data_IF_726799580563
#
_entry.id   IF_726799580563
#
_cell.length_a   1.000
_cell.length_b   1.000
_cell.length_c   1.000
_cell.angle_alpha   90.00
_cell.angle_beta   90.00
_cell.angle_gamma   90.00
#
_symmetry.space_group_name_H-M   'P 1'
#
loop_
_entity.id
_entity.type
_entity.pdbx_description
1 polymer ?
#
# COMPACT_ATOMS: atom_id res chain seq x y z
N UNK A 1 71.44 41.88 -31.18
CA UNK A 1 69.99 41.34 -30.20
C UNK A 1 69.22 41.36 -31.14
N UNK A 2 69.05 39.64 -31.78
CA UNK A 2 67.89 39.76 -32.66
C UNK A 2 66.76 38.46 -31.87
N UNK A 3 66.05 38.56 -31.38
CA UNK A 3 65.24 37.50 -30.47
C UNK A 3 64.63 36.40 -31.69
N UNK A 4 65.00 34.98 -31.61
CA UNK A 4 64.08 33.81 -32.46
C UNK A 4 63.14 33.59 -31.30
N UNK A 5 61.78 33.84 -32.47
CA UNK A 5 60.51 33.43 -32.17
C UNK A 5 59.99 31.82 -32.57
N UNK A 6 60.39 30.63 -31.84
CA UNK A 6 59.97 29.57 -32.03
C UNK A 6 58.32 29.56 -32.26
N UNK A 7 57.96 29.45 -33.69
CA UNK A 7 56.47 28.97 -33.74
C UNK A 7 56.42 27.98 -33.56
N UNK A 8 55.65 27.06 -32.17
CA UNK A 8 55.12 25.87 -32.02
C UNK A 8 53.32 25.88 -32.54
N UNK A 9 53.94 24.95 -34.12
CA UNK A 9 52.25 24.70 -34.24
C UNK A 9 51.80 23.62 -33.69
N UNK A 10 50.67 23.89 -32.33
CA UNK A 10 50.12 23.10 -31.91
C UNK A 10 48.72 22.88 -32.75
N UNK A 11 49.17 21.24 -33.33
CA UNK A 11 48.03 20.11 -33.03
C UNK A 11 46.75 20.19 -32.73
N UNK A 12 45.71 21.38 -32.80
CA UNK A 12 44.08 21.19 -31.80
C UNK A 12 43.70 20.03 -32.45
N UNK A 13 44.41 18.67 -31.54
CA UNK A 13 42.98 17.57 -31.80
C UNK A 13 41.98 17.87 -31.32
N UNK A 14 40.82 18.54 -31.89
CA UNK A 14 39.89 18.85 -31.63
C UNK A 14 38.93 17.20 -31.18
N UNK A 15 39.03 16.89 -29.82
CA UNK A 15 37.98 15.76 -29.77
C UNK A 15 36.99 15.54 -29.92
N UNK A 16 36.26 15.71 -30.88
CA UNK A 16 34.74 15.41 -31.46
C UNK A 16 34.65 14.14 -29.79
N UNK A 17 33.65 14.81 -28.99
CA UNK A 17 33.05 13.59 -28.20
C UNK A 17 32.14 13.04 -28.93
N UNK A 18 32.23 11.81 -29.41
CA UNK A 18 31.13 10.97 -30.02
C UNK A 18 30.19 10.74 -29.13
N UNK A 19 28.84 11.77 -28.94
CA UNK A 19 27.60 11.82 -28.56
C UNK A 19 27.33 10.38 -28.92
N UNK A 20 27.46 9.18 -27.95
CA UNK A 20 26.86 8.13 -28.23
C UNK A 20 25.40 8.09 -28.58
N UNK A 21 25.17 7.73 -29.74
CA UNK A 21 23.40 7.41 -30.01
C UNK A 21 23.39 6.35 -28.71
N UNK A 22 22.22 7.00 -28.35
CA UNK A 22 21.53 5.87 -26.73
C UNK A 22 20.94 4.98 -27.87
N UNK A 23 21.48 3.59 -28.23
CA UNK A 23 20.50 2.44 -28.56
C UNK A 23 19.42 2.10 -27.97
N UNK A 24 18.26 1.96 -28.88
CA UNK A 24 17.42 1.71 -28.08
C UNK A 24 17.47 0.56 -26.98
N UNK A 25 16.62 0.41 -26.04
CA UNK A 25 16.65 -0.14 -24.45
C UNK A 25 16.35 -1.41 -25.18
N UNK A 26 17.56 -2.98 -24.21
CA UNK A 26 16.88 -4.14 -24.30
C UNK A 26 15.81 -4.25 -23.71
N UNK A 27 14.99 -4.90 -24.19
CA UNK A 27 13.52 -4.68 -23.19
C UNK A 27 12.45 -5.86 -24.61
N UNK A 28 11.21 -6.61 -24.20
CA UNK A 28 10.95 -7.13 -24.39
C UNK A 28 9.50 -6.86 -25.44
N UNK A 29 9.06 -7.93 -26.59
CA UNK A 29 8.41 -7.34 -27.01
C UNK A 29 7.07 -7.00 -26.24
N UNK A 30 6.86 -7.73 -25.54
CA UNK A 30 5.62 -7.42 -24.22
C UNK A 30 5.06 -5.96 -23.82
N UNK A 31 6.73 -5.44 -23.27
CA UNK A 31 7.15 -3.57 -22.77
C UNK A 31 7.22 -2.99 -24.04
N UNK A 32 6.72 -2.99 -25.02
CA UNK A 32 6.78 -2.27 -26.53
C UNK A 32 5.23 -2.13 -26.74
N UNK A 33 4.90 -3.19 -27.06
CA UNK A 33 3.29 -3.53 -26.56
C UNK A 33 2.36 -2.26 -25.75
N UNK A 34 3.10 -3.19 -24.67
CA UNK A 34 2.42 -2.28 -23.12
C UNK A 34 2.83 -0.94 -23.74
N UNK A 35 3.81 0.13 -23.89
CA UNK A 35 4.06 1.29 -23.92
C UNK A 35 3.10 1.54 -25.17
N UNK A 36 2.56 0.94 -26.16
CA UNK A 36 2.42 1.22 -27.36
C UNK A 36 0.50 1.37 -26.97
N UNK A 37 -0.10 0.27 -26.10
CA UNK A 37 -1.00 0.05 -25.42
C UNK A 37 -1.84 1.56 -24.88
N UNK A 38 -0.78 2.31 -23.69
CA UNK A 38 -0.88 3.43 -22.92
C UNK A 38 -1.55 4.46 -23.72
N UNK A 39 -0.79 4.51 -25.33
CA UNK A 39 -1.16 5.65 -26.05
C UNK A 39 -2.64 5.94 -26.30
N UNK A 40 -3.79 4.54 -25.79
CA UNK A 40 -5.15 4.36 -26.80
C UNK A 40 -5.75 5.65 -26.25
N UNK A 41 -6.77 6.11 -26.99
CA UNK A 41 -7.69 7.54 -26.48
C UNK A 41 -6.99 8.53 -26.56
N UNK A 42 -5.80 8.49 -26.59
CA UNK A 42 -5.27 10.56 -27.09
C UNK A 42 -5.51 10.59 -28.16
N UNK A 43 -5.56 12.01 -28.54
CA UNK A 43 -5.41 12.36 -29.94
C UNK A 43 -4.97 12.29 -30.91
N UNK A 44 -4.88 12.31 -32.13
CA UNK A 44 -4.34 12.58 -32.89
C UNK A 44 -3.31 14.05 -33.09
N UNK A 45 -2.03 14.14 -33.38
CA UNK A 45 -1.88 15.54 -33.24
C UNK A 45 -0.67 15.15 -34.88
N UNK A 46 -0.71 16.39 -35.44
CA UNK A 46 0.86 16.27 -36.77
C UNK A 46 1.98 16.91 -36.30
N UNK A 47 2.98 16.04 -35.92
CA UNK A 47 3.96 16.38 -35.24
C UNK A 47 4.26 16.78 -34.21
N UNK A 48 3.07 15.38 -33.29
CA UNK A 48 3.04 15.03 -32.19
C UNK A 48 3.70 13.43 -32.05
N UNK A 49 3.68 13.55 -30.50
CA UNK A 49 4.39 12.15 -30.32
C UNK A 49 4.40 12.06 -28.73
N UNK A 50 3.88 12.77 -27.86
CA UNK A 50 3.35 12.19 -26.29
C UNK A 50 2.24 12.42 -26.06
N UNK A 51 1.97 11.21 -24.68
CA UNK A 51 0.76 10.66 -24.00
C UNK A 51 1.03 10.44 -22.60
N UNK A 52 0.19 10.17 -21.53
CA UNK A 52 0.36 9.53 -20.38
C UNK A 52 -0.14 8.58 -20.25
N UNK A 53 0.51 7.53 -19.39
CA UNK A 53 0.32 6.08 -19.14
C UNK A 53 0.12 5.83 -17.58
N UNK A 54 -0.42 4.66 -17.27
CA UNK A 54 -0.33 4.24 -15.83
C UNK A 54 -0.05 2.63 -16.98
N UNK A 55 0.94 2.49 -16.80
CA UNK A 55 1.51 0.81 -17.09
C UNK A 55 1.01 0.90 -18.45
N UNK A 56 0.35 -0.48 -18.94
CA UNK A 56 0.14 -0.39 -20.14
C UNK A 56 -1.42 -0.02 -20.39
N UNK A 57 -2.13 1.24 -19.80
CA UNK A 57 -2.99 1.64 -19.21
C UNK A 57 -3.07 3.47 -20.24
N UNK A 58 -3.67 3.74 -20.81
CA UNK A 58 -4.15 5.11 -21.15
C UNK A 58 -4.60 5.74 -19.59
N UNK A 59 -3.60 6.62 -19.34
CA UNK A 59 -4.19 7.57 -17.81
C UNK A 59 -4.85 9.05 -18.82
N UNK A 60 -6.40 8.57 -19.25
CA UNK A 60 -7.11 9.37 -19.82
C UNK A 60 -7.82 10.60 -18.48
N UNK A 61 -7.56 9.66 -17.20
CA UNK A 61 -8.42 10.99 -16.21
C UNK A 61 -7.27 11.75 -15.18
N UNK A 62 -5.92 11.38 -15.65
CA UNK A 62 -5.43 12.75 -15.03
C UNK A 62 -4.67 13.21 -16.08
N UNK A 63 -3.92 12.99 -16.94
CA UNK A 63 -3.94 13.25 -18.64
C UNK A 63 -5.10 13.57 -19.34
N UNK A 64 -5.13 15.00 -19.67
CA UNK A 64 -6.49 15.35 -20.82
C UNK A 64 -6.07 14.88 -22.27
N UNK A 65 -6.59 13.88 -23.08
CA UNK A 65 -6.29 14.09 -24.27
C UNK A 65 -6.71 14.91 -25.26
N UNK A 66 -5.46 15.72 -25.69
CA UNK A 66 -5.94 16.71 -26.59
C UNK A 66 -6.83 16.82 -27.50
N UNK A 67 -6.88 17.87 -28.49
CA UNK A 67 -8.04 17.61 -29.09
C UNK A 67 -7.51 18.12 -30.71
N UNK A 68 -7.85 17.16 -31.62
CA UNK A 68 -7.65 17.41 -32.96
C UNK A 68 -9.03 17.71 -33.71
N UNK A 69 -8.90 18.82 -34.38
CA UNK A 69 -10.23 19.17 -35.42
C UNK A 69 -9.15 19.34 -36.90
N UNK A 70 -9.85 18.21 -37.64
CA UNK A 70 -9.85 18.35 -39.40
C UNK A 70 -10.02 19.92 -39.83
N UNK A 71 -9.14 20.10 -40.69
CA UNK A 71 -9.54 21.30 -41.70
C UNK A 71 -10.73 20.88 -42.65
N UNK A 72 -11.56 21.72 -42.63
CA UNK A 72 -12.50 21.80 -43.62
C UNK A 72 -12.55 21.04 -45.20
N UNK A 73 -12.94 19.87 -45.30
CA UNK A 73 -12.79 19.42 -46.71
C UNK A 73 -11.27 17.99 -46.46
N UNK A 74 -10.67 18.13 -45.51
CA UNK A 74 -9.52 17.31 -45.28
C UNK A 74 -9.70 15.69 -44.76
N UNK A 75 -8.99 14.71 -45.01
CA UNK A 75 -9.06 13.62 -43.77
C UNK A 75 -8.37 13.82 -42.64
N UNK A 76 -8.33 14.95 -42.26
CA UNK A 76 -7.75 15.50 -41.34
C UNK A 76 -6.15 15.05 -40.87
N UNK A 77 -5.33 14.79 -41.77
CA UNK A 77 -3.40 14.48 -42.23
C UNK A 77 -3.27 14.35 -43.33
N UNK A 78 -1.95 15.73 -43.33
CA UNK A 78 -1.58 16.41 -41.96
C UNK A 78 -2.53 17.82 -41.47
N UNK A 79 -3.62 17.73 -42.78
CA UNK A 79 -4.60 18.92 -42.72
C UNK A 79 -5.16 19.02 -41.18
N UNK A 80 -4.87 19.63 -40.40
CA UNK A 80 -5.29 19.32 -39.21
C UNK A 80 -4.51 20.53 -38.05
N UNK A 81 -5.67 20.63 -37.02
CA UNK A 81 -4.88 21.78 -36.10
C UNK A 81 -5.46 20.86 -34.57
N UNK A 82 -4.66 20.60 -33.99
CA UNK A 82 -4.41 19.94 -32.49
C UNK A 82 -4.14 21.49 -31.50
N UNK A 83 -4.55 21.12 -30.65
CA UNK A 83 -4.80 21.50 -29.09
C UNK A 83 -4.72 20.66 -27.98
N UNK A 84 -4.00 21.03 -26.84
CA UNK A 84 -3.69 20.53 -25.38
C UNK A 84 -2.35 20.17 -25.59
N UNK A 85 -1.95 19.64 -24.77
CA UNK A 85 -0.81 18.90 -24.57
C UNK A 85 -0.41 17.51 -25.08
N UNK A 86 -1.40 16.59 -25.33
CA UNK A 86 -0.57 14.97 -25.14
C UNK A 86 -1.32 15.32 -26.75
N UNK A 87 -0.95 13.97 -27.44
CA UNK A 87 -1.01 13.80 -28.59
C UNK A 87 -0.26 13.12 -29.85
N UNK A 88 -0.18 12.50 -30.53
CA UNK A 88 0.71 11.92 -31.07
C UNK A 88 0.56 11.48 -32.64
N UNK A 89 1.06 12.05 -33.82
CA UNK A 89 1.20 11.28 -34.98
C UNK A 89 1.18 10.09 -35.23
N UNK A 90 1.56 8.79 -36.31
CA UNK A 90 2.09 7.62 -36.51
C UNK A 90 3.52 7.94 -36.65
N UNK A 91 4.26 8.89 -36.91
CA UNK A 91 5.52 8.66 -36.62
C UNK A 91 6.22 8.53 -35.59
N UNK A 92 4.89 9.73 -34.71
CA UNK A 92 6.18 10.07 -33.40
C UNK A 92 5.41 9.42 -32.69
N UNK A 93 4.32 8.71 -32.42
CA UNK A 93 3.66 7.28 -31.74
C UNK A 93 4.64 6.08 -31.42
N UNK A 94 4.72 5.61 -33.16
CA UNK A 94 5.71 4.49 -33.16
C UNK A 94 7.14 4.59 -32.43
N UNK A 95 7.49 5.58 -32.88
CA UNK A 95 9.02 6.01 -32.66
C UNK A 95 9.26 6.45 -30.51
N UNK A 96 8.27 6.92 -30.20
CA UNK A 96 7.75 6.65 -28.71
C UNK A 96 7.54 5.37 -28.29
N UNK A 97 6.30 4.71 -28.80
CA UNK A 97 6.80 3.29 -28.49
C UNK A 97 7.87 2.34 -28.55
N UNK A 98 8.72 2.44 -29.68
CA UNK A 98 10.04 2.17 -29.80
C UNK A 98 10.94 2.47 -28.93
N UNK A 99 10.72 3.63 -28.46
CA UNK A 99 12.20 4.43 -27.98
C UNK A 99 13.34 4.88 -28.92
N UNK A 100 12.97 4.95 -29.86
CA UNK A 100 14.03 5.37 -30.77
C UNK A 100 13.49 7.02 -30.77
N UNK A 101 14.79 7.76 -31.27
CA UNK A 101 16.52 7.72 -31.59
C UNK A 101 16.55 7.01 -29.79
N UNK A 102 16.13 7.45 -29.15
CA UNK A 102 16.59 7.49 -27.63
C UNK A 102 15.27 6.76 -27.09
N UNK A 103 15.35 6.58 -25.26
CA UNK A 103 14.37 5.87 -24.38
C UNK A 103 14.36 7.53 -23.85
N UNK A 104 13.00 7.70 -24.43
CA UNK A 104 12.36 8.46 -23.28
C UNK A 104 11.15 8.40 -23.07
N UNK A 105 10.47 8.70 -21.84
CA UNK A 105 9.18 8.74 -21.36
C UNK A 105 7.94 9.16 -22.15
N UNK A 106 7.37 8.77 -22.05
CA UNK A 106 5.52 8.39 -23.16
C UNK A 106 5.36 10.30 -22.76
N UNK A 107 4.92 10.55 -21.54
CA UNK A 107 5.29 11.84 -21.06
C UNK A 107 6.02 13.10 -21.95
N UNK A 108 6.97 12.70 -22.19
CA UNK A 108 8.57 13.52 -22.97
C UNK A 108 7.62 14.46 -24.02
N UNK A 109 6.92 15.66 -24.26
CA UNK A 109 6.89 15.94 -25.29
C UNK A 109 7.99 16.95 -25.67
N UNK A 110 8.01 17.33 -27.61
CA UNK A 110 9.16 17.94 -28.34
C UNK A 110 10.56 17.08 -28.10
N UNK A 111 10.34 15.61 -28.34
CA UNK A 111 11.65 15.09 -28.89
C UNK A 111 12.31 14.63 -30.02
N UNK A 112 13.19 14.15 -30.15
CA UNK A 112 13.66 14.00 -31.30
C UNK A 112 12.92 12.35 -31.94
N UNK A 113 12.58 12.11 -32.84
CA UNK A 113 11.84 11.33 -33.66
C UNK A 113 11.76 11.15 -35.29
N UNK A 114 11.26 10.22 -35.59
CA UNK A 114 11.37 9.53 -37.02
C UNK A 114 10.32 9.82 -37.75
N UNK A 115 10.48 9.59 -39.29
CA UNK A 115 8.79 9.97 -39.90
C UNK A 115 8.52 8.50 -40.32
N UNK A 116 7.20 8.56 -40.95
CA UNK A 116 6.80 7.09 -41.24
C UNK A 116 7.48 5.84 -42.45
N UNK A 117 8.32 6.93 -43.09
CA UNK A 117 9.37 6.77 -44.37
C UNK A 117 10.56 5.42 -43.33
N UNK A 118 11.02 6.49 -42.91
CA UNK A 118 11.79 5.98 -41.97
C UNK A 118 11.79 4.18 -41.89
N UNK A 119 10.77 3.78 -41.78
CA UNK A 119 10.33 2.47 -41.14
C UNK A 119 10.50 1.52 -42.50
N UNK A 120 10.29 2.26 -43.39
CA UNK A 120 10.50 1.24 -44.36
C UNK A 120 11.59 1.02 -45.26
N UNK A 121 12.43 1.14 -44.72
CA UNK A 121 13.68 0.96 -44.96
C UNK A 121 14.91 0.51 -43.68
N UNK A 122 15.66 -0.62 -44.14
CA UNK A 122 17.03 -1.06 -43.04
C UNK A 122 17.74 0.47 -42.29
N UNK A 123 17.30 0.17 -41.30
CA UNK A 123 17.79 1.42 -40.01
C UNK A 123 19.26 1.24 -39.59
N UNK A 124 19.72 2.00 -38.33
CA UNK A 124 20.44 1.95 -37.46
C UNK A 124 19.94 1.23 -36.23
N UNK A 125 18.81 1.05 -36.13
CA UNK A 125 18.00 0.35 -34.89
C UNK A 125 16.41 -0.32 -35.35
N UNK A 126 16.67 -1.09 -36.85
CA UNK A 126 15.62 -1.73 -36.89
C UNK A 126 15.81 -2.78 -38.28
N UNK A 127 15.07 -3.41 -38.71
CA UNK A 127 15.76 -4.66 -39.59
C UNK A 127 13.93 -4.11 -40.31
N UNK A 128 14.03 -3.92 -41.70
CA UNK A 128 12.87 -4.29 -42.60
C UNK A 128 12.77 -5.84 -42.99
N UNK A 129 11.30 -6.76 -42.26
CA UNK A 129 11.13 -7.68 -42.31
C UNK A 129 9.69 -7.95 -43.01
N UNK A 130 10.11 -9.43 -43.68
CA UNK A 130 8.87 -9.38 -44.47
C UNK A 130 7.53 -9.43 -44.19
N UNK A 131 6.11 -8.65 -44.34
CA UNK A 131 5.12 -8.30 -43.46
C UNK A 131 4.07 -9.79 -43.66
N UNK A 132 4.73 -10.94 -44.07
CA UNK A 132 4.46 -12.10 -43.37
C UNK A 132 5.17 -12.80 -42.10
N UNK A 133 5.98 -12.20 -41.59
CA UNK A 133 6.62 -12.16 -40.51
C UNK A 133 6.48 -11.43 -39.60
N UNK A 134 5.48 -10.48 -39.20
CA UNK A 134 5.40 -9.57 -38.47
C UNK A 134 4.78 -10.31 -37.47
N UNK A 135 5.31 -9.92 -36.32
CA UNK A 135 5.09 -10.29 -34.91
C UNK A 135 4.76 -9.14 -33.81
N UNK A 136 4.14 -9.36 -32.50
CA UNK A 136 3.88 -7.97 -31.89
C UNK A 136 5.45 -7.34 -31.67
N UNK A 137 5.25 -5.94 -31.21
CA UNK A 137 6.00 -5.03 -31.37
C UNK A 137 6.53 -4.67 -32.75
N UNK A 138 6.69 -5.41 -34.04
CA UNK A 138 6.77 -4.99 -35.10
C UNK A 138 6.06 -3.80 -35.23
N UNK A 139 6.28 -2.99 -36.43
CA UNK A 139 5.84 -1.96 -37.15
C UNK A 139 5.27 -2.46 -38.37
N UNK A 140 4.56 -1.96 -39.11
CA UNK A 140 3.95 -1.85 -40.45
C UNK A 140 4.01 -0.85 -41.07
N UNK A 141 4.88 -0.63 -41.82
CA UNK A 141 5.37 1.08 -42.37
C UNK A 141 5.15 1.15 -43.99
N UNK A 142 4.37 2.34 -44.23
CA UNK A 142 4.61 2.52 -45.55
C UNK A 142 5.50 4.27 -45.79
N UNK A 143 5.07 5.02 -46.74
CA UNK A 143 5.83 6.13 -47.25
C UNK A 143 5.30 7.25 -46.62
N UNK A 144 4.33 7.32 -46.02
CA UNK A 144 3.23 7.61 -45.34
C UNK A 144 2.74 7.54 -43.87
N UNK A 145 2.75 6.27 -43.54
CA UNK A 145 2.06 5.77 -42.00
C UNK A 145 2.84 4.53 -41.73
N UNK A 146 2.62 4.72 -40.39
CA UNK A 146 3.20 3.72 -39.90
C UNK A 146 2.35 3.28 -38.60
N UNK A 147 2.66 1.87 -38.32
CA UNK A 147 1.74 1.13 -37.32
C UNK A 147 2.02 0.01 -36.36
N UNK A 148 1.58 -0.16 -35.32
CA UNK A 148 2.59 -0.69 -34.02
C UNK A 148 1.13 -1.92 -34.26
N UNK A 149 1.77 -3.30 -34.39
CA UNK A 149 1.54 -4.54 -34.46
C UNK A 149 1.36 -4.77 -32.83
N UNK A 150 0.24 -4.84 -32.28
CA UNK A 150 0.49 -5.49 -31.11
C UNK A 150 0.05 -6.58 -30.41
N UNK A 151 -0.53 -7.83 -31.38
CA UNK A 151 -1.12 -9.13 -31.79
C UNK A 151 -0.61 -10.01 -33.13
N UNK A 152 -0.92 -11.40 -31.92
CA UNK A 152 -0.31 -12.05 -33.75
C UNK A 152 -1.64 -11.99 -34.20
N UNK A 153 -1.50 -12.50 -35.86
CA UNK A 153 -2.13 -12.87 -36.73
C UNK A 153 -3.38 -13.78 -36.30
N UNK A 154 -4.37 -12.83 -36.78
CA UNK A 154 -5.78 -13.96 -36.52
C UNK A 154 -5.89 -14.80 -37.58
N UNK A 155 -6.80 -16.24 -37.36
CA UNK A 155 -7.23 -16.11 -38.12
C UNK A 155 -7.85 -16.27 -39.74
N UNK A 156 -8.09 -14.85 -39.87
CA UNK A 156 -8.59 -14.04 -40.99
C UNK A 156 -7.68 -13.44 -41.32
N UNK A 157 -6.73 -13.27 -41.00
CA UNK A 157 -5.09 -12.48 -41.73
C UNK A 157 -4.87 -11.11 -41.42
N UNK A 158 -5.70 -10.77 -39.99
CA UNK A 158 -5.42 -9.31 -39.36
C UNK A 158 -4.66 -9.47 -38.05
N UNK A 159 -3.68 -8.46 -38.31
CA UNK A 159 -3.51 -8.27 -36.57
C UNK A 159 -4.19 -7.11 -36.07
N UNK A 160 -3.95 -7.81 -34.78
CA UNK A 160 -4.27 -6.11 -33.98
C UNK A 160 -2.82 -5.24 -33.75
N UNK A 161 -3.55 -3.91 -33.80
CA UNK A 161 -2.93 -2.81 -33.25
C UNK A 161 -3.00 -1.74 -32.63
N UNK A 162 -1.97 -0.89 -32.57
CA UNK A 162 -2.65 0.70 -32.10
C UNK A 162 -1.50 1.23 -33.19
N UNK A 163 -2.95 2.31 -33.20
CA UNK A 163 -2.67 3.02 -34.77
C UNK A 163 -3.17 4.66 -34.31
N UNK A 164 -2.41 5.88 -34.53
CA UNK A 164 -2.45 6.68 -34.78
C UNK A 164 -3.36 7.40 -35.69
N UNK A 165 -4.14 6.97 -36.25
CA UNK A 165 -4.86 6.99 -37.43
C UNK A 165 -5.39 7.98 -38.12
N UNK A 166 -5.53 9.40 -37.13
CA UNK A 166 -6.01 10.60 -37.67
C UNK A 166 -6.90 11.24 -36.95
N UNK A 167 -7.02 12.65 -37.05
CA UNK A 167 -7.73 13.31 -36.75
C UNK A 167 -9.06 13.27 -36.00
N UNK A 168 -9.81 12.38 -36.97
CA UNK A 168 -11.35 11.66 -36.19
C UNK A 168 -11.37 11.05 -35.22
N UNK A 169 -10.44 10.15 -35.27
CA UNK A 169 -10.15 8.87 -34.39
C UNK A 169 -9.45 8.82 -33.32
N UNK A 170 -8.43 9.69 -33.29
CA UNK A 170 -6.85 9.67 -32.76
C UNK A 170 -6.33 8.45 -32.49
N UNK A 171 -5.09 7.86 -31.10
CA UNK A 171 -4.66 6.77 -31.17
C UNK A 171 -6.13 6.05 -31.11
N UNK A 172 -5.86 4.84 -31.62
CA UNK A 172 -6.77 3.91 -31.81
C UNK A 172 -6.26 2.12 -31.39
N UNK A 173 -7.05 1.47 -30.88
CA UNK A 173 -6.74 -0.24 -30.73
C UNK A 173 -7.66 -0.63 -32.05
N UNK A 174 -7.60 -1.06 -33.15
CA UNK A 174 -8.05 -1.68 -33.79
C UNK A 174 -7.68 -3.07 -34.57
N UNK A 175 -8.68 -4.03 -35.03
CA UNK A 175 -7.88 -5.30 -35.88
C UNK A 175 -8.11 -4.26 -37.65
N UNK A 176 -6.67 -4.71 -38.11
CA UNK A 176 -5.87 -4.24 -39.05
C UNK A 176 -5.44 -5.60 -39.99
N UNK A 177 -6.40 -5.90 -41.45
CA UNK A 177 -5.11 -6.23 -42.57
C UNK A 177 -4.46 -5.59 -43.22
N UNK A 178 -3.37 -5.37 -43.88
CA UNK A 178 -2.21 -4.50 -44.64
C UNK A 178 -2.09 -5.37 -46.25
N UNK A 179 -2.61 -4.21 -46.84
CA UNK A 179 -1.72 -4.20 -48.16
C UNK A 179 -0.13 -4.57 -48.49
N UNK A 180 0.01 -4.87 -49.53
CA UNK A 180 1.19 -5.44 -50.31
C UNK A 180 1.92 -3.89 -50.65
N UNK A 181 1.36 -2.65 -49.96
CA UNK A 181 2.25 -1.63 -50.18
C UNK A 181 3.16 -0.62 -48.70
N UNK A 182 2.31 -1.89 -47.37
CA UNK A 182 3.51 -1.88 -46.13
C UNK A 182 4.86 -3.10 -46.60
N UNK A 183 5.70 -2.58 -45.52
CA UNK A 183 6.48 -3.29 -45.32
C UNK A 183 6.65 -3.23 -43.64
N UNK A 184 7.11 -4.11 -43.14
CA UNK A 184 7.36 -4.62 -41.82
C UNK A 184 8.88 -3.87 -41.46
N UNK A 185 8.47 -3.47 -40.51
CA UNK A 185 10.02 -3.34 -39.68
C UNK A 185 10.22 -4.07 -37.83
N UNK A 186 11.18 -4.48 -37.75
CA UNK A 186 11.57 -5.04 -36.55
C UNK A 186 12.45 -4.19 -35.80
N UNK A 187 12.16 -4.00 -34.26
CA UNK A 187 13.41 -3.05 -34.23
C UNK A 187 14.22 -4.54 -33.41
N UNK A 188 15.54 -3.52 -33.15
CA UNK A 188 16.98 -4.63 -32.65
C UNK A 188 16.86 -4.24 -30.93
N UNK A 189 17.37 -5.44 -30.13
CA UNK A 189 17.45 -5.10 -28.82
C UNK A 189 15.62 -5.68 -28.37
N UNK A 190 15.23 -6.67 -29.22
CA UNK A 190 14.06 -7.21 -28.66
C UNK A 190 14.74 -8.48 -27.98
N UNK A 191 13.92 -8.60 -26.91
CA UNK A 191 14.49 -9.92 -25.89
C UNK A 191 13.48 -10.65 -25.66
N UNK A 192 13.79 -12.24 -25.63
CA UNK A 192 12.52 -12.52 -24.74
C UNK A 192 12.74 -12.96 -23.09
N UNK A 193 14.04 -12.15 -22.59
CA UNK A 193 14.06 -12.22 -21.46
C UNK A 193 13.66 -11.13 -20.92
N UNK A 194 12.44 -11.48 -19.90
CA UNK A 194 11.75 -10.72 -19.08
C UNK A 194 12.80 -9.97 -18.13
N UNK A 195 13.36 -10.23 -17.46
CA UNK A 195 14.26 -9.49 -16.03
C UNK A 195 15.79 -10.05 -16.48
N UNK A 196 16.50 -9.15 -15.90
CA UNK A 196 17.96 -9.38 -15.75
C UNK A 196 18.35 -10.91 -14.75
N UNK A 197 19.13 -11.91 -15.01
CA UNK A 197 19.51 -13.14 -13.80
C UNK A 197 19.85 -12.89 -12.35
N UNK A 198 19.34 -13.09 -11.70
CA UNK A 198 19.59 -12.60 -10.21
C UNK A 198 18.95 -11.10 -10.01
N UNK A 199 17.87 -10.56 -10.61
CA UNK A 199 17.28 -9.54 -10.60
C UNK A 199 15.86 -9.69 -9.19
N UNK A 200 15.85 -8.61 -8.56
CA UNK A 200 15.01 -8.54 -7.56
C UNK A 200 14.04 -8.13 -7.94
N UNK A 201 12.46 -8.02 -7.10
CA UNK A 201 11.52 -6.93 -6.95
C UNK A 201 10.58 -7.73 -5.64
N UNK A 202 10.21 -6.25 -5.25
CA UNK A 202 9.72 -6.44 -3.75
C UNK A 202 8.45 -5.47 -4.37
N UNK A 203 6.76 -6.16 -3.69
CA UNK A 203 5.96 -5.56 -3.67
C UNK A 203 5.00 -5.37 -2.54
N UNK A 204 4.54 -4.31 -1.92
CA UNK A 204 3.63 -4.28 -1.05
C UNK A 204 2.70 -4.73 -1.35
N UNK A 205 2.31 -5.99 -0.12
CA UNK A 205 1.15 -6.71 -0.23
C UNK A 205 -0.30 -7.01 1.54
N UNK A 206 -1.11 -6.80 1.21
CA UNK A 206 -2.60 -6.81 2.18
C UNK A 206 -2.01 -5.89 2.84
N UNK A 207 -2.53 -5.35 4.54
CA UNK A 207 -2.18 -4.55 5.20
C UNK A 207 -1.00 -3.88 5.41
N UNK A 208 -0.44 -5.03 5.74
CA UNK A 208 1.05 -5.31 5.59
C UNK A 208 2.08 -6.32 4.92
N UNK A 209 3.41 -5.69 5.38
CA UNK A 209 4.23 -6.84 4.51
C UNK A 209 4.41 -6.88 2.95
N UNK A 210 5.23 -7.58 2.55
CA UNK A 210 6.45 -7.71 1.17
C UNK A 210 6.03 -9.07 0.52
N UNK A 211 5.53 -8.96 -0.56
CA UNK A 211 6.07 -10.00 -1.23
C UNK A 211 7.65 -9.71 -2.41
N UNK A 212 8.32 -10.60 -2.59
CA UNK A 212 9.33 -10.62 -2.91
C UNK A 212 9.73 -11.43 -4.15
N UNK A 213 10.29 -11.36 -5.36
CA UNK A 213 10.31 -12.42 -6.60
C UNK A 213 11.78 -12.27 -7.19
N UNK A 214 12.18 -13.19 -7.68
CA UNK A 214 13.64 -12.91 -8.14
C UNK A 214 13.39 -13.54 -9.80
N UNK A 215 14.58 -13.18 -10.48
CA UNK A 215 14.69 -13.06 -12.05
C UNK A 215 15.57 -14.86 -11.81
N UNK A 216 14.36 -15.85 -12.77
CA UNK A 216 15.76 -17.36 -12.65
C UNK A 216 16.54 -17.80 -13.61
N UNK A 217 17.31 -17.67 -13.80
CA UNK A 217 18.25 -18.18 -14.82
C UNK A 217 17.94 -18.55 -16.64
N UNK A 218 16.82 -18.50 -16.56
CA UNK A 218 15.45 -18.48 -17.56
C UNK A 218 15.09 -17.14 -17.67
N UNK A 219 15.83 -15.88 -17.37
CA UNK A 219 15.22 -14.53 -17.56
C UNK A 219 13.40 -14.46 -17.78
N UNK A 220 12.83 -15.41 -16.64
CA UNK A 220 11.38 -14.57 -16.17
C UNK A 220 11.69 -14.71 -14.83
N UNK A 221 10.73 -13.96 -14.26
CA UNK A 221 10.22 -13.62 -12.80
C UNK A 221 9.74 -14.86 -12.61
N UNK A 222 9.93 -15.61 -11.35
CA UNK A 222 9.61 -16.45 -10.39
C UNK A 222 8.17 -16.16 -9.82
N UNK A 223 7.20 -16.62 -9.32
CA UNK A 223 5.68 -16.59 -9.12
C UNK A 223 6.22 -15.61 -7.45
N UNK A 224 5.77 -14.54 -7.14
CA UNK A 224 5.65 -14.01 -6.12
C UNK A 224 5.96 -15.21 -4.77
N UNK A 225 6.56 -14.80 -3.88
CA UNK A 225 7.05 -15.08 -2.42
C UNK A 225 5.08 -15.42 -2.12
N UNK A 226 4.99 -16.35 -0.43
CA UNK A 226 3.98 -15.75 0.05
C UNK A 226 3.95 -14.01 0.89
N UNK A 227 2.99 -13.40 0.88
CA UNK A 227 2.66 -11.89 1.68
C UNK A 227 3.91 -12.21 3.45
N UNK A 228 5.12 -12.16 3.33
CA UNK A 228 5.20 -12.13 5.06
C UNK A 228 6.82 -10.20 4.87
N UNK A 229 6.80 -10.27 6.30
CA UNK A 229 7.24 -9.01 6.77
C UNK A 229 6.72 -7.97 7.64
N UNK A 230 7.65 -7.37 8.00
CA UNK A 230 6.75 -6.65 9.17
C UNK A 230 6.21 -5.74 8.92
N UNK A 231 5.30 -5.00 10.03
CA UNK A 231 4.56 -3.68 10.32
C UNK A 231 4.85 -2.56 9.76
N UNK A 232 4.31 -2.00 8.43
CA UNK A 232 4.75 -0.80 7.68
C UNK A 232 5.38 0.45 9.23
N UNK A 233 4.19 0.43 10.00
CA UNK A 233 4.14 1.12 11.15
C UNK A 233 5.02 1.04 12.07
N UNK A 234 5.88 0.37 12.46
CA UNK A 234 6.68 0.09 13.24
C UNK A 234 6.46 -1.31 13.89
N UNK A 235 7.52 -2.23 14.55
CA UNK A 235 7.40 -3.14 15.40
C UNK A 235 6.93 -2.60 16.87
N UNK A 236 5.96 -3.30 17.23
CA UNK A 236 5.43 -3.01 18.73
C UNK A 236 4.17 -2.22 18.92
N UNK A 237 4.12 -1.89 17.82
CA UNK A 237 2.03 -1.32 17.71
C UNK A 237 0.83 -2.25 18.79
N UNK A 238 0.82 -1.42 20.43
CA UNK A 238 -0.03 -2.31 20.90
C UNK A 238 -1.36 -2.56 20.56
N UNK A 239 -2.44 -3.02 20.93
CA UNK A 239 -3.71 -3.47 19.91
C UNK A 239 -4.58 -4.11 21.14
N UNK A 240 -5.88 -4.20 21.05
CA UNK A 240 -6.64 -4.68 22.14
C UNK A 240 -7.13 -5.65 21.28
N UNK A 241 -7.16 -6.85 22.33
CA UNK A 241 -8.06 -8.56 21.71
C UNK A 241 -9.58 -8.37 22.44
N UNK A 242 -10.56 -8.13 21.21
CA UNK A 242 -11.71 -8.56 21.53
C UNK A 242 -12.37 -9.77 22.30
N UNK A 243 -12.81 -9.32 23.61
CA UNK A 243 -13.03 -10.76 24.61
C UNK A 243 -12.38 -11.23 25.42
N UNK A 244 -10.78 -10.69 25.17
CA UNK A 244 -9.66 -11.20 26.13
C UNK A 244 -9.91 -10.63 27.42
N UNK A 245 -9.43 -10.99 28.46
CA UNK A 245 -10.12 -10.37 29.60
C UNK A 245 -8.17 -9.89 30.33
N UNK A 246 -7.97 -9.10 31.30
CA UNK A 246 -6.94 -9.16 31.95
C UNK A 246 -5.62 -8.68 31.08
N UNK A 247 -4.43 -9.23 31.52
CA UNK A 247 -3.54 -8.87 30.96
C UNK A 247 -3.25 -9.15 29.18
N UNK A 248 -3.87 -10.24 28.67
CA UNK A 248 -4.84 -11.05 27.52
C UNK A 248 -5.48 -10.16 26.39
N UNK A 249 -6.11 -9.29 27.45
CA UNK A 249 -6.84 -7.93 26.73
C UNK A 249 -5.88 -7.24 25.71
N UNK A 250 -4.31 -6.79 26.09
CA UNK A 250 -3.46 -6.11 25.31
C UNK A 250 -3.08 -7.23 24.50
N UNK A 251 -2.68 -6.72 23.18
CA UNK A 251 -1.83 -7.35 22.18
C UNK A 251 -0.69 -6.62 21.48
N UNK A 252 0.06 -7.35 20.84
CA UNK A 252 0.57 -7.01 19.78
C UNK A 252 0.16 -6.80 18.28
N UNK A 253 0.39 -5.71 17.51
CA UNK A 253 0.33 -6.31 16.03
C UNK A 253 1.02 -6.57 15.33
N UNK A 254 0.96 -7.92 15.12
CA UNK A 254 1.76 -8.84 13.91
C UNK A 254 0.89 -8.82 12.63
N UNK A 255 2.31 -8.93 11.27
CA UNK A 255 1.70 -9.14 10.34
C UNK A 255 1.99 -10.82 9.85
N UNK A 256 0.60 -11.03 9.85
CA UNK A 256 0.19 -12.79 9.42
C UNK A 256 -0.11 -12.37 7.83
N UNK A 257 0.29 -13.33 7.10
CA UNK A 257 -0.08 -13.66 6.18
C UNK A 257 -0.92 -12.31 5.21
N UNK A 258 -0.12 -11.10 4.75
CA UNK A 258 -0.90 -9.64 4.82
C UNK A 258 -1.51 -9.45 5.97
N UNK A 259 -1.65 -9.83 6.51
CA UNK A 259 -2.83 -9.04 7.53
C UNK A 259 -2.64 -9.03 8.90
N UNK A 260 -2.62 -7.69 8.78
CA UNK A 260 -2.17 -6.91 10.76
C UNK A 260 -3.40 -7.65 11.31
N UNK A 261 -2.47 -8.74 12.73
CA UNK A 261 -3.37 -9.65 13.70
C UNK A 261 -3.07 -9.07 14.69
N UNK A 262 -3.52 -8.73 15.88
CA UNK A 262 -3.65 -8.17 17.25
C UNK A 262 -3.31 -9.65 17.88
N UNK A 263 -1.93 -9.97 18.00
CA UNK A 263 -1.02 -11.16 18.88
C UNK A 263 -1.58 -11.12 20.57
N UNK A 264 -2.45 -11.29 21.29
CA UNK A 264 -2.90 -11.66 22.36
C UNK A 264 -1.24 -11.67 23.04
N UNK A 265 -1.50 -11.22 24.58
CA UNK A 265 -0.56 -11.78 25.41
C UNK A 265 -0.56 -13.31 25.71
N UNK A 266 0.64 -13.63 26.32
CA UNK A 266 -0.25 -15.35 26.90
C UNK A 266 -0.15 -15.32 28.16
N UNK A 267 -1.64 -15.84 29.26
CA UNK A 267 -1.06 -16.25 29.69
C UNK A 267 0.05 -16.17 30.92
N UNK A 268 -0.02 -16.11 32.26
CA UNK A 268 1.11 -16.19 33.06
C UNK A 268 0.23 -16.66 34.05
N UNK A 269 1.27 -16.96 34.99
CA UNK A 269 0.73 -17.20 36.57
C UNK A 269 0.38 -16.08 37.28
N UNK A 270 -0.95 -16.02 38.22
CA UNK A 270 -1.00 -15.20 39.00
C UNK A 270 -0.09 -14.21 39.57
N UNK A 271 0.35 -13.21 40.05
CA UNK A 271 1.43 -11.79 40.98
C UNK A 271 0.23 -11.38 41.47
N UNK A 272 0.79 -10.95 42.70
CA UNK A 272 0.07 -9.62 43.30
C UNK A 272 0.64 -8.48 42.42
N UNK A 273 0.17 -7.96 41.46
CA UNK A 273 0.17 -6.77 41.08
C UNK A 273 -0.96 -6.18 40.31
N UNK A 274 -2.47 -6.35 40.95
CA UNK A 274 -3.63 -6.19 40.49
C UNK A 274 -3.97 -6.34 38.68
N UNK A 275 -3.44 -6.83 38.38
CA UNK A 275 -4.03 -7.36 37.15
C UNK A 275 -4.01 -8.88 36.88
N UNK A 276 -4.70 -9.47 36.33
CA UNK A 276 -5.62 -10.81 35.76
C UNK A 276 -4.21 -11.67 34.68
N UNK A 277 -3.39 -11.73 35.38
CA UNK A 277 -2.18 -12.31 34.44
C UNK A 277 -2.44 -13.65 33.87
N UNK A 278 -3.43 -14.45 34.52
CA UNK A 278 -3.72 -15.74 34.09
C UNK A 278 -4.81 -15.89 32.63
N UNK A 279 -5.49 -14.44 32.58
CA UNK A 279 -6.81 -14.38 32.22
C UNK A 279 -8.21 -14.87 32.08
N UNK A 280 -8.50 -15.51 33.53
CA UNK A 280 -9.66 -16.28 33.97
C UNK A 280 -10.71 -15.04 34.09
N UNK A 281 -10.24 -13.67 34.56
CA UNK A 281 -11.35 -12.56 34.52
C UNK A 281 -11.08 -12.12 36.40
N UNK A 282 -10.57 -12.88 37.20
CA UNK A 282 -10.71 -12.94 38.30
C UNK A 282 -9.44 -11.89 38.67
N UNK A 283 -8.93 -10.86 39.59
CA UNK A 283 -7.39 -10.23 39.63
C UNK A 283 -6.52 -10.81 40.91
N UNK A 284 -5.81 -11.21 41.18
CA UNK A 284 -5.13 -11.85 42.23
C UNK A 284 -5.34 -13.27 42.58
N UNK A 285 -5.90 -13.95 42.04
CA UNK A 285 -6.56 -15.58 42.53
C UNK A 285 -5.96 -16.86 42.84
N UNK A 286 -4.25 -16.05 42.36
CA UNK A 286 -3.45 -17.08 42.68
C UNK A 286 -3.09 -17.62 44.06
N UNK A 287 -2.35 -19.25 44.09
CA UNK A 287 -1.94 -19.82 45.40
C UNK A 287 -1.25 -18.61 45.95
N UNK A 288 -1.17 -18.88 47.63
CA UNK A 288 -0.34 -17.86 48.41
C UNK A 288 0.91 -18.06 47.82
N UNK A 289 1.89 -19.27 47.46
CA UNK A 289 2.81 -19.21 47.04
C UNK A 289 3.25 -18.18 45.81
N UNK A 290 2.08 -18.15 44.77
CA UNK A 290 2.10 -17.37 43.29
C UNK A 290 2.12 -15.77 43.57
N UNK A 291 1.58 -15.74 44.32
CA UNK A 291 1.30 -14.30 45.09
C UNK A 291 2.06 -13.62 45.34
N UNK A 292 3.00 -14.58 46.53
CA UNK A 292 3.77 -14.30 47.19
C UNK A 292 3.58 -13.95 48.89
N UNK A 293 2.49 -14.52 48.90
CA UNK A 293 1.74 -14.64 50.81
C UNK A 293 2.18 -15.61 51.95
N UNK A 294 2.62 -15.33 52.81
CA UNK A 294 2.48 -16.08 54.13
C UNK A 294 4.25 -15.90 54.23
N UNK A 295 4.62 -15.06 53.69
CA UNK A 295 6.29 -14.54 54.15
C UNK A 295 6.66 -13.49 55.03
N UNK A 296 7.05 -14.10 55.87
CA UNK A 296 7.58 -13.18 57.31
C UNK A 296 8.03 -11.69 56.74
N UNK A 297 7.18 -10.77 57.30
CA UNK A 297 7.66 -9.43 57.26
C UNK A 297 7.42 -8.65 58.62
N UNK A 298 7.84 -7.42 58.78
CA UNK A 298 8.34 -6.17 59.84
C UNK A 298 7.02 -5.12 59.39
N UNK A 299 6.11 -4.77 60.68
CA UNK A 299 5.09 -3.70 60.11
C UNK A 299 5.23 -2.75 61.84
N UNK A 300 4.73 -2.12 61.54
CA UNK A 300 5.01 -1.14 63.09
C UNK A 300 4.58 -1.51 64.58
N UNK A 301 3.85 -2.96 64.60
CA UNK A 301 3.22 -3.77 65.17
C UNK A 301 4.17 -4.90 65.81
N UNK A 302 5.17 -5.28 65.26
CA UNK A 302 5.84 -6.50 65.42
C UNK A 302 5.87 -7.29 63.98
N UNK A 303 6.46 -8.46 64.21
CA UNK A 303 5.94 -9.72 62.84
C UNK A 303 4.80 -9.72 62.65
N UNK A 304 4.83 -9.78 61.30
CA UNK A 304 3.55 -10.44 60.28
C UNK A 304 3.60 -10.85 59.42
N UNK A 305 2.65 -11.21 58.26
CA UNK A 305 2.72 -12.30 57.19
C UNK A 305 2.33 -11.27 55.87
N UNK A 306 2.99 -11.77 54.34
CA UNK A 306 2.88 -11.03 53.38
C UNK A 306 1.46 -11.46 53.04
N UNK A 307 0.24 -10.71 52.87
CA UNK A 307 -1.06 -10.84 52.25
C UNK A 307 -0.87 -10.29 51.01
N UNK A 308 -1.74 -10.30 50.11
CA UNK A 308 -2.29 -10.10 48.45
C UNK A 308 -3.53 -9.03 48.96
N UNK A 309 -2.97 -7.81 48.70
CA UNK A 309 -4.76 -7.02 49.12
C UNK A 309 -4.67 -5.38 47.84
N UNK A 310 -5.73 -5.63 47.68
CA UNK A 310 -6.01 -4.67 46.35
C UNK A 310 -4.78 -4.36 45.76
N UNK A 311 -4.25 -5.64 44.90
CA UNK A 311 -3.18 -5.60 43.89
C UNK A 311 -1.75 -5.13 44.64
N UNK A 312 -1.58 -5.43 45.81
CA UNK A 312 -0.50 -5.46 46.55
C UNK A 312 0.03 -6.20 47.68
N UNK A 313 0.94 -6.66 47.77
CA UNK A 313 1.45 -7.03 48.81
C UNK A 313 1.82 -6.63 50.01
N UNK A 314 0.71 -6.52 51.01
CA UNK A 314 0.75 -5.52 52.56
C UNK A 314 1.38 -6.89 53.41
N UNK A 315 1.97 -6.01 54.20
CA UNK A 315 2.45 -6.87 55.65
C UNK A 315 0.87 -6.47 56.68
N UNK A 316 0.41 -7.46 56.78
CA UNK A 316 -0.67 -8.01 58.00
C UNK A 316 -0.21 -8.47 59.22
N UNK A 317 -1.25 -8.52 61.01
CA UNK A 317 -0.64 -9.60 61.48
C UNK A 317 -1.21 -10.98 61.54
N UNK A 318 -0.83 -12.24 61.90
CA UNK A 318 -1.09 -13.46 61.96
C UNK A 318 -2.74 -13.34 61.96
N UNK A 319 -4.03 -13.28 60.72
CA UNK A 319 -5.17 -13.59 61.29
C UNK A 319 -5.79 -12.37 61.00
N UNK A 320 -5.31 -11.42 60.32
CA UNK A 320 -5.69 -9.65 59.80
C UNK A 320 -6.07 -9.70 58.68
N UNK A 321 -7.11 -9.02 58.16
CA UNK A 321 -7.55 -8.79 56.64
C UNK A 321 -7.69 -7.34 56.02
N UNK A 322 -6.50 -6.51 57.19
CA UNK A 322 -6.62 -4.96 56.23
C UNK A 322 -4.72 -4.90 57.48
N UNK A 323 -4.09 -3.75 56.84
CA UNK A 323 -2.65 -3.08 57.52
C UNK A 323 -3.06 -2.33 58.39
N UNK A 324 -4.54 -1.94 58.45
CA UNK A 324 -5.25 -0.69 59.52
C UNK A 324 -5.23 -0.31 60.68
N UNK A 325 -5.50 -1.91 61.54
CA UNK A 325 -5.99 -2.67 62.35
C UNK A 325 -5.20 -2.05 63.15
N UNK A 326 -5.13 -1.04 64.10
CA UNK A 326 -4.63 -0.64 65.04
C UNK A 326 -4.24 -1.71 65.76
N UNK A 327 -2.97 -1.73 66.72
CA UNK A 327 -2.04 -2.72 67.24
C UNK A 327 -2.70 -3.50 68.26
N UNK A 328 -4.12 -4.19 68.29
CA UNK A 328 -4.70 -4.66 69.43
C UNK A 328 -3.90 -5.34 70.52
N UNK A 329 -3.36 -4.91 71.55
CA UNK A 329 -2.50 -5.79 72.33
C UNK A 329 -3.26 -6.62 73.13
N UNK A 330 -4.08 -7.43 72.89
CA UNK A 330 -5.19 -7.98 72.85
C UNK A 330 -5.04 -9.91 73.74
N UNK A 331 -3.61 -9.79 73.97
CA UNK A 331 -3.10 -10.90 74.26
C UNK A 331 -2.83 -10.49 76.18
N UNK A 332 -3.78 -10.93 77.12
CA UNK A 332 -4.05 -10.89 78.40
C UNK A 332 -4.09 -12.03 79.01
N UNK A 333 -2.49 -12.61 79.07
CA UNK A 333 -1.96 -13.47 80.39
C UNK A 333 -2.81 -14.79 80.90
N UNK A 334 -2.09 -15.76 81.26
CA UNK A 334 -2.04 -16.87 82.09
C UNK A 334 -2.57 -17.02 83.39
N UNK A 335 -3.50 -17.19 84.27
CA UNK A 335 -2.91 -17.98 85.57
C UNK A 335 -3.56 -17.08 86.87
N UNK A 336 -4.36 -18.04 87.59
CA UNK A 336 -4.31 -18.17 88.66
C UNK A 336 -5.38 -16.96 89.56
N UNK A 337 -6.10 -18.21 89.99
CA UNK A 337 -7.16 -18.09 91.58
C UNK A 337 -8.26 -17.42 91.39
N UNK A 338 -9.05 -18.22 92.38
CA UNK A 338 -10.16 -17.63 93.40
C UNK A 338 -11.28 -17.10 93.09
N UNK A 339 -12.48 -18.11 93.36
CA UNK A 339 -13.86 -17.71 94.53
C UNK A 339 -14.79 -17.21 94.17
N UNK A 340 -15.81 -17.82 93.59
CA UNK A 340 -17.61 -17.82 94.47
C UNK A 340 -18.63 -16.71 93.68
N UNK A 341 -19.88 -17.66 93.73
CA UNK A 341 -20.74 -16.82 93.39
C UNK A 341 -21.42 -17.44 91.94
N UNK A 342 -21.93 -18.88 92.25
CA UNK A 342 -23.66 -19.26 90.96
C UNK A 342 -24.49 -18.57 92.68
N UNK A 343 -25.92 -18.41 92.37
CA UNK A 343 -26.52 -19.14 92.09
C UNK A 343 -27.72 -19.06 90.91
N UNK A 344 -28.64 -20.16 90.29
CA UNK A 344 -29.47 -20.68 89.86
C UNK A 344 -30.47 -20.02 88.65
N UNK A 345 -30.73 -20.25 87.48
CA UNK A 345 -31.63 -21.21 87.25
C UNK A 345 -32.74 -20.55 86.05
N UNK A 346 -33.56 -21.12 84.69
CA UNK A 346 -33.44 -22.23 84.70
C UNK A 346 -34.33 -21.84 83.33
N UNK A 347 -34.03 -23.17 82.50
CA UNK A 347 -35.02 -23.86 81.84
C UNK A 347 -35.95 -23.24 81.26
N UNK A 348 -36.69 -23.16 79.93
CA UNK A 348 -37.63 -23.68 78.70
C UNK A 348 -37.19 -23.25 77.72
N UNK A 349 -37.31 -24.28 76.18
CA UNK A 349 -37.76 -24.37 75.28
C UNK A 349 -39.06 -24.55 75.19
N UNK A 350 -40.11 -25.27 74.12
CA UNK A 350 -39.54 -25.15 72.93
C UNK A 350 -41.25 -24.70 71.80
N UNK A 351 -40.48 -24.77 70.51
CA UNK A 351 -41.43 -25.47 69.33
C UNK A 351 -42.12 -23.89 68.92
N UNK A 352 -42.59 -24.03 67.25
CA UNK A 352 -42.82 -24.95 66.27
C UNK A 352 -43.19 -24.58 64.88
N UNK A 353 -42.69 -24.97 63.73
CA UNK A 353 -43.41 -24.93 62.52
C UNK A 353 -44.44 -23.89 61.61
N UNK A 354 -44.24 -23.70 60.48
CA UNK A 354 -44.66 -24.15 59.50
C UNK A 354 -44.00 -22.73 57.96
N UNK A 355 -43.68 -22.93 56.67
CA UNK A 355 -43.84 -22.44 55.63
C UNK A 355 -44.94 -21.91 54.80
N UNK A 356 -44.58 -21.71 53.60
CA UNK A 356 -44.06 -21.98 52.69
C UNK A 356 -43.19 -21.01 51.23
N UNK A 357 -42.03 -21.95 50.35
CA UNK A 357 -42.12 -21.53 49.41
C UNK A 357 -42.24 -19.79 48.16
N UNK A 358 -40.85 -19.71 47.35
CA UNK A 358 -40.90 -19.68 45.92
C UNK A 358 -41.76 -18.04 45.66
N UNK A 359 -40.56 -16.99 44.89
CA UNK A 359 -40.49 -17.52 43.64
C UNK A 359 -39.17 -15.96 42.81
N UNK A 360 -38.58 -16.58 41.75
CA UNK A 360 -38.65 -16.06 40.66
C UNK A 360 -37.87 -14.32 40.45
N UNK A 361 -37.37 -14.11 39.34
CA UNK A 361 -36.63 -12.80 39.46
C UNK A 361 -37.41 -12.47 38.01
N UNK A 362 -36.33 -10.67 37.94
CA UNK A 362 -36.62 -10.21 36.51
C UNK A 362 -37.33 -9.10 36.22
N UNK A 363 -36.73 -7.79 36.28
CA UNK A 363 -37.16 -6.79 34.67
C UNK A 363 -37.90 -6.13 34.26
N UNK A 364 -37.67 -4.14 34.36
CA UNK A 364 -37.89 -3.89 33.01
C UNK A 364 -39.38 -3.25 32.70
N UNK A 365 -39.55 -1.83 32.26
CA UNK A 365 -40.19 -1.09 32.04
C UNK A 365 -41.65 -0.80 31.70
N UNK A 366 -41.89 0.66 31.63
CA UNK A 366 -42.56 1.35 31.08
C UNK A 366 -42.63 2.77 31.65
N UNK A 367 -42.52 3.89 31.08
CA UNK A 367 -42.82 4.94 31.00
C UNK A 367 -42.60 6.26 29.95
N UNK A 368 -43.52 7.09 29.14
CA UNK A 368 -43.93 7.85 28.32
C UNK A 368 -44.03 9.31 28.78
N UNK A 369 -43.70 10.18 28.46
CA UNK A 369 -44.25 11.15 27.85
C UNK A 369 -43.46 12.34 27.17
N UNK A 370 -44.71 13.22 26.18
CA UNK A 370 -44.55 14.20 25.00
C UNK A 370 -43.87 15.85 25.82
N UNK A 371 -43.44 16.78 25.06
CA UNK A 371 -43.54 18.36 24.88
C UNK A 371 -43.43 19.17 23.66
N UNK A 372 -43.99 20.08 23.69
CA UNK A 372 -43.91 20.40 22.23
C UNK A 372 -43.39 21.92 22.08
N UNK A 373 -43.13 22.25 21.38
CA UNK A 373 -42.64 23.48 20.55
C UNK A 373 -41.35 24.15 20.48
N UNK A 374 -40.98 25.59 19.54
CA UNK A 374 -41.86 25.80 18.41
C UNK A 374 -40.46 26.79 18.10
N UNK A 375 -40.43 26.78 16.59
CA UNK A 375 -40.52 28.17 15.49
C UNK A 375 -38.84 28.72 15.72
N UNK A 376 -38.37 29.72 14.27
CA UNK A 376 -37.60 30.34 13.82
C UNK A 376 -35.87 30.35 14.00
N UNK A 377 -35.41 30.37 12.65
CA UNK A 377 -35.58 30.88 11.40
C UNK A 377 -34.06 31.30 10.77
N UNK A 378 -33.81 31.44 9.57
CA UNK A 378 -33.25 32.18 8.80
C UNK A 378 -31.23 32.23 8.38
N UNK A 379 -31.21 31.68 7.49
CA UNK A 379 -29.90 32.28 6.58
C UNK A 379 -28.60 32.57 7.22
N UNK A 380 -27.33 32.27 6.37
CA UNK A 380 -26.76 32.84 5.17
C UNK A 380 -25.26 32.30 4.83
N UNK A 381 -25.31 32.23 3.75
CA UNK A 381 -23.98 32.19 3.27
C UNK A 381 -23.03 33.35 3.43
N UNK A 382 -21.60 32.84 3.20
CA UNK A 382 -20.61 33.92 2.73
C UNK A 382 -18.98 33.15 1.91
N UNK A 383 -19.11 33.46 1.35
CA UNK A 383 -17.81 33.07 0.49
C UNK A 383 -16.73 33.92 1.00
N UNK A 384 -15.45 33.40 0.87
CA UNK A 384 -13.90 34.47 0.76
C UNK A 384 -13.14 34.04 -0.40
N UNK A 385 -13.31 34.98 -1.03
CA UNK A 385 -12.49 35.36 -2.64
C UNK A 385 -11.03 35.15 -1.90
N UNK A 386 -10.04 34.60 -2.41
CA UNK A 386 -9.10 35.71 -2.44
C UNK A 386 -8.00 35.24 -3.97
N UNK A 387 -7.47 36.48 -4.30
CA UNK A 387 -6.92 36.88 -5.84
C UNK A 387 -5.82 37.42 -5.38
N UNK A 388 -4.36 37.55 -6.36
CA UNK A 388 -3.55 38.07 -6.27
C UNK A 388 -2.58 37.79 -7.27
N UNK A 389 -2.91 38.78 -8.51
CA UNK A 389 -2.16 39.28 -9.89
C UNK A 389 -0.47 38.76 -9.63
N UNK A 390 -1.04 38.19 -11.56
CA UNK A 390 0.34 38.42 -12.62
C UNK A 390 1.27 39.73 -11.75
N UNK A 391 2.51 39.45 -12.03
CA UNK A 391 3.81 40.16 -12.69
C UNK A 391 4.80 39.74 -13.27
N UNK A 392 4.58 40.35 -15.08
CA UNK A 392 5.57 40.14 -15.82
C UNK A 392 6.76 40.81 -15.46
N UNK A 393 7.55 40.17 -16.04
CA UNK A 393 9.36 40.44 -16.45
C UNK A 393 9.37 39.22 -17.47
#
# INVERSE_FOLDING_TARGET
MKTRWSLAVGLGILAFSATSSATPPTETAKDIVCRGKSGEGFSYAWGGECWCGQGCKPDLTNCEPGKCTPKAGSTGCPECTHSGKYGADCSGFVSKAWQVPKPFPVEACDVDRYVASSFTKNHEFWNVVPMSSLQPADAAASSTHVILVIGEKDSQGNHEVVEAKGCNYGIVRQSRSFSSSYNGARRINITTCECASGEEQSRECGDCGTEHRSCADGCSWSAWSACEGPDPTGEQASCTVEGAKGACAVGVKQCVAGWLTCQAAQATEEICDGIDNDCDGEIDNGTPESLGEGKACNHTCGRGETVCIDGALQCVMPGASTPNDPCDSGVGDSGVGGQDGSPTSEINSPGTWHEPESVSGCACHVGSARGNGSLWGLLAAAAAVWGFRRRSR
#
